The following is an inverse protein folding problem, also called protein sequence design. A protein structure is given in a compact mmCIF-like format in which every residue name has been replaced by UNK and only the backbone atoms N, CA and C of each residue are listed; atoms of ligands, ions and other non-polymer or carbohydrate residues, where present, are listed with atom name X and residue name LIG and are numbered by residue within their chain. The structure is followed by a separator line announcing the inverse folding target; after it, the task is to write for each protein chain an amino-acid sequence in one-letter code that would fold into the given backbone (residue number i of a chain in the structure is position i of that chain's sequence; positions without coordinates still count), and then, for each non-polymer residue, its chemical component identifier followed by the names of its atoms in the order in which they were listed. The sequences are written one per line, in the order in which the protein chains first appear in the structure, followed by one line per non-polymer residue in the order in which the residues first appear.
data_IF_792737473769
#
_entry.id   IF_792737473769
#
_cell.length_a   1.000
_cell.length_b   1.000
_cell.length_c   1.000
_cell.angle_alpha   90.00
_cell.angle_beta   90.00
_cell.angle_gamma   90.00
#
_symmetry.space_group_name_H-M   'P 1'
#
loop_
_entity.id
_entity.type
_entity.pdbx_description
1 polymer ?
#
# COMPACT_ATOMS: atom_id res chain seq x y z
N UNK A 1 4.82 16.47 -4.49
CA UNK A 1 6.04 15.81 -3.78
C UNK A 1 5.28 13.86 -3.57
N UNK A 2 6.34 12.64 -3.49
CA UNK A 2 5.07 11.28 -3.31
C UNK A 2 4.86 11.36 -1.82
N UNK A 3 4.45 12.45 -0.88
CA UNK A 3 4.03 12.30 0.25
C UNK A 3 2.45 12.85 0.28
N UNK A 4 1.69 13.44 -0.76
CA UNK A 4 1.14 13.85 -1.11
C UNK A 4 -0.09 12.68 -1.80
N UNK A 5 0.18 12.31 -2.16
CA UNK A 5 -0.12 10.54 -2.59
C UNK A 5 -1.08 10.19 -1.78
N UNK A 6 -0.59 10.08 -0.71
CA UNK A 6 -0.96 9.27 0.45
C UNK A 6 -1.69 9.33 1.48
N UNK A 7 -1.71 10.94 1.68
CA UNK A 7 -2.77 11.30 2.17
C UNK A 7 -4.07 11.77 1.46
N UNK A 8 -3.99 11.91 0.23
CA UNK A 8 -5.02 12.33 -0.83
C UNK A 8 -5.81 10.63 -1.07
N UNK A 9 -4.68 9.54 -0.72
CA UNK A 9 -5.79 8.58 -0.91
C UNK A 9 -6.29 8.42 0.74
N UNK A 10 -6.01 8.42 1.61
CA UNK A 10 -7.15 8.77 2.86
C UNK A 10 -8.09 9.06 2.71
N UNK A 11 -8.17 10.63 2.14
CA UNK A 11 -9.14 11.17 2.03
C UNK A 11 -10.08 10.46 0.61
N UNK A 12 -9.57 10.08 -0.17
CA UNK A 12 -10.44 9.26 -0.97
C UNK A 12 -11.00 8.11 -0.42
N UNK A 13 -10.57 7.09 0.52
CA UNK A 13 -11.14 6.18 0.68
C UNK A 13 -12.14 6.80 2.04
N UNK A 14 -12.17 7.27 2.66
CA UNK A 14 -13.44 8.12 3.83
C UNK A 14 -14.27 8.44 2.70
N UNK A 15 -13.98 9.26 1.06
CA UNK A 15 -15.48 9.60 0.07
C UNK A 15 -15.94 8.40 0.01
N UNK A 16 -15.11 7.17 -1.08
CA UNK A 16 -15.70 6.64 -1.17
C UNK A 16 -16.57 5.16 -0.72
N UNK A 17 -16.12 5.19 0.67
CA UNK A 17 -16.92 4.12 1.38
C UNK A 17 -18.30 4.92 1.87
N UNK A 18 -18.23 6.48 1.34
CA UNK A 18 -19.83 6.49 1.94
C UNK A 18 -20.65 5.65 -0.12
N UNK A 19 -19.70 5.48 -0.67
CA UNK A 19 -20.52 4.79 -1.93
C UNK A 19 -20.56 3.66 -2.16
N UNK A 20 -20.23 3.19 -0.69
CA UNK A 20 -20.30 1.80 -0.60
C UNK A 20 -18.79 0.84 -1.63
N UNK A 21 -18.28 1.56 -1.94
CA UNK A 21 -16.55 1.25 -2.80
C UNK A 21 -15.79 1.73 -1.59
N UNK A 22 -14.67 0.26 -2.12
CA UNK A 22 -13.47 0.42 -1.40
C UNK A 22 -11.77 0.12 -1.95
N UNK A 23 -10.81 0.99 -1.95
CA UNK A 23 -9.42 0.69 -2.31
C UNK A 23 -9.25 -0.70 -2.02
N UNK A 24 -8.56 -1.67 -2.96
CA UNK A 24 -8.18 -2.64 -2.70
C UNK A 24 -6.82 -2.18 -3.28
N UNK A 25 -5.58 -3.42 -2.25
CA UNK A 25 -3.98 -3.10 -2.66
C UNK A 25 -3.77 -4.37 -2.86
N UNK A 26 -2.52 -4.70 -3.63
CA UNK A 26 -1.83 -5.76 -3.73
C UNK A 26 -0.91 -5.64 -2.67
N UNK A 27 -0.47 -6.57 -1.73
CA UNK A 27 0.51 -6.46 -0.69
C UNK A 27 1.40 -6.18 -1.01
N UNK A 28 2.20 -5.41 -0.58
CA UNK A 28 3.90 -5.13 -0.65
C UNK A 28 4.99 -6.49 -0.75
N UNK A 29 5.76 -6.80 -1.25
CA UNK A 29 6.96 -8.06 -1.34
C UNK A 29 7.92 -7.34 -1.03
N UNK A 30 8.58 -7.81 -1.21
CA UNK A 30 10.50 -7.93 -1.03
C UNK A 30 10.46 -8.42 -2.01
N UNK A 31 11.81 -7.48 -3.00
CA UNK A 31 12.35 -8.07 -4.36
C UNK A 31 13.48 -8.79 -4.41
N UNK A 32 13.99 -8.73 -3.19
CA UNK A 32 15.14 -9.34 -2.84
C UNK A 32 14.98 -10.81 -2.30
N UNK A 33 14.16 -10.99 -1.34
CA UNK A 33 13.98 -12.25 -0.40
C UNK A 33 12.36 -13.13 -0.34
N UNK A 34 11.25 -12.41 -1.13
CA UNK A 34 10.23 -12.94 -1.51
C UNK A 34 8.87 -12.44 -0.31
N UNK A 35 9.48 -11.23 0.75
CA UNK A 35 8.74 -11.72 1.67
C UNK A 35 7.27 -10.84 1.57
N UNK A 36 6.35 -11.54 1.84
CA UNK A 36 4.62 -10.84 1.65
C UNK A 36 4.40 -10.15 2.35
N UNK A 37 4.07 -8.55 2.98
CA UNK A 37 3.27 -8.11 4.23
C UNK A 37 1.97 -8.04 4.26
N UNK A 38 1.61 -9.54 4.21
CA UNK A 38 0.47 -9.56 3.99
C UNK A 38 -1.28 -9.07 5.22
N UNK A 39 -0.61 -8.34 6.01
CA UNK A 39 -1.47 -7.73 7.22
C UNK A 39 -1.45 -6.05 6.87
N UNK A 40 -0.54 -5.41 5.91
CA UNK A 40 -0.22 -3.89 6.11
C UNK A 40 -1.57 -3.12 5.26
N UNK A 41 -2.90 -2.58 6.27
CA UNK A 41 -3.54 -2.10 5.56
C UNK A 41 -3.17 -0.51 5.31
N UNK A 42 -2.10 0.14 5.35
CA UNK A 42 -1.74 1.33 5.25
C UNK A 42 -0.87 1.61 3.62
N UNK A 43 -1.64 3.05 3.44
CA UNK A 43 -1.15 3.21 1.46
C UNK A 43 0.19 3.32 1.62
N UNK A 44 0.96 3.94 2.36
CA UNK A 44 2.36 4.04 3.19
C UNK A 44 3.12 2.95 2.92
N UNK A 45 4.13 3.48 1.90
CA UNK A 45 5.24 2.05 1.08
C UNK A 45 6.35 1.88 2.61
N UNK A 46 6.53 0.52 2.95
CA UNK A 46 7.04 0.20 4.17
C UNK A 46 8.65 0.79 3.59
N UNK A 47 9.43 1.14 5.11
CA UNK A 47 11.10 1.33 4.40
C UNK A 47 11.79 0.48 4.04
N UNK A 48 11.83 -0.57 4.92
CA UNK A 48 13.11 -1.60 4.75
C UNK A 48 12.19 -3.22 5.15
N UNK A 49 12.63 -4.08 4.41
CA UNK A 49 12.06 -5.29 4.52
C UNK A 49 12.64 -6.24 6.34
N UNK A 50 11.65 -6.68 7.13
CA UNK A 50 11.69 -7.31 8.12
C UNK A 50 12.87 -8.88 8.02
N UNK A 51 12.84 -9.16 7.23
CA UNK A 51 13.32 -10.31 6.42
C UNK A 51 14.79 -10.00 6.37
N UNK A 52 15.08 -9.37 5.42
CA UNK A 52 16.53 -9.53 4.34
C UNK A 52 17.01 -7.85 5.52
N UNK A 53 15.95 -7.29 5.76
CA UNK A 53 16.57 -5.69 6.09
C UNK A 53 16.81 -4.48 5.13
N UNK A 54 18.04 -4.71 3.92
CA UNK A 54 18.10 -4.22 2.72
C UNK A 54 17.47 -4.66 1.67
N UNK A 55 16.53 -5.31 1.57
CA UNK A 55 15.74 -5.47 0.44
C UNK A 55 15.04 -4.73 0.05
N UNK A 56 14.65 -4.25 -1.14
CA UNK A 56 13.98 -3.06 -2.23
C UNK A 56 12.57 -3.84 -2.18
N UNK A 57 11.42 -3.06 -1.95
CA UNK A 57 9.88 -3.07 -1.81
C UNK A 57 9.27 -2.78 -3.05
N UNK A 58 8.84 -3.83 -3.85
CA UNK A 58 7.69 -3.30 -4.77
C UNK A 58 6.86 -2.27 -5.24
N UNK A 59 6.70 -1.44 -5.73
CA UNK A 59 6.04 -0.61 -5.93
C UNK A 59 4.33 -0.68 -5.43
N UNK A 60 3.43 0.68 -4.52
CA UNK A 60 2.10 -0.35 -4.72
C UNK A 60 1.13 -0.09 -5.71
N UNK A 61 0.49 -1.44 -5.50
CA UNK A 61 -0.87 -0.79 -6.70
C UNK A 61 -2.15 -1.16 -5.93
N UNK A 62 -2.90 -0.05 -6.28
CA UNK A 62 -4.19 0.25 -5.66
C UNK A 62 -4.97 0.41 -7.00
N UNK A 63 -6.36 -0.04 -6.75
CA UNK A 63 -7.68 -0.07 -7.33
C UNK A 63 -8.79 0.29 -6.57
N UNK A 64 -9.79 1.14 -6.86
CA UNK A 64 -10.77 1.32 -6.57
C UNK A 64 -12.00 0.00 -6.89
N UNK A 65 -12.46 -0.90 -6.34
CA UNK A 65 -13.16 -1.85 -6.21
C UNK A 65 -15.16 -1.35 -5.91
N UNK A 66 -16.13 -1.59 -6.76
CA UNK A 66 -17.03 -0.98 -6.59
C UNK A 66 -18.28 -2.04 -6.01
#
# INVERSE_FOLDING_TARGET
MEKDVVHHLEFIEKTIQSKKKRIRMEPYYCLNCGFEFKNRKKFKKPGKCPACRDGRIAPAIFWIES
#
